data_IF_351520432157
#
_entry.id   IF_351520432157
#
_cell.length_a   1.000
_cell.length_b   1.000
_cell.length_c   1.000
_cell.angle_alpha   90.00
_cell.angle_beta   90.00
_cell.angle_gamma   90.00
#
_symmetry.space_group_name_H-M   'P 1'
#
loop_
_entity.id
_entity.type
_entity.pdbx_description
1 polymer ?
#
# COMPACT_ATOMS: atom_id res chain seq x y z
N UNK A 1 -1.08 -0.36 14.39
CA UNK A 1 -0.09 -1.53 15.80
C UNK A 1 0.32 -2.49 14.49
N UNK A 2 1.24 -3.40 14.25
CA UNK A 2 1.91 -4.21 12.93
C UNK A 2 1.19 -4.89 12.96
N UNK A 3 1.42 -5.42 11.51
CA UNK A 3 0.38 -6.93 10.72
C UNK A 3 1.09 -8.20 11.87
N UNK A 4 0.80 -8.81 11.98
CA UNK A 4 1.03 -10.31 12.42
C UNK A 4 0.19 -11.19 12.26
N UNK A 5 0.30 -12.70 11.84
CA UNK A 5 -0.14 -13.62 11.28
C UNK A 5 -1.56 -13.82 12.01
N UNK A 6 -1.82 -13.50 12.92
CA UNK A 6 -3.30 -13.60 13.22
C UNK A 6 -4.43 -11.98 13.20
N UNK A 7 -3.43 -11.27 12.59
CA UNK A 7 -4.49 -10.01 12.33
C UNK A 7 -4.53 -10.03 10.53
N UNK A 8 -3.47 -11.06 9.82
CA UNK A 8 -4.09 -10.73 8.65
C UNK A 8 -5.61 -11.55 8.17
N UNK A 9 -5.88 -12.77 8.76
CA UNK A 9 -7.66 -12.75 8.02
C UNK A 9 -8.12 -11.39 8.41
N UNK A 10 -8.31 -10.43 9.05
CA UNK A 10 -8.82 -9.26 9.36
C UNK A 10 -8.21 -8.09 8.35
N UNK A 11 -7.38 -8.29 8.29
CA UNK A 11 -6.95 -7.10 6.70
C UNK A 11 -7.29 -7.88 5.52
N UNK A 12 -6.93 -9.49 5.36
CA UNK A 12 -8.16 -10.07 4.09
C UNK A 12 -9.41 -9.67 3.98
N UNK A 13 -10.31 -10.09 5.21
CA UNK A 13 -11.60 -9.64 5.61
C UNK A 13 -12.24 -8.21 4.88
N UNK A 14 -11.32 -7.44 5.21
CA UNK A 14 -11.44 -5.81 4.89
C UNK A 14 -10.99 -5.67 3.30
N UNK A 15 -10.06 -5.99 2.99
CA UNK A 15 -9.64 -5.96 1.64
C UNK A 15 -11.20 -6.88 0.66
N UNK A 16 -11.59 -8.18 0.92
CA UNK A 16 -12.34 -8.23 0.41
C UNK A 16 -13.75 -7.87 0.21
N UNK A 17 -14.36 -6.70 1.61
CA UNK A 17 -15.23 -6.08 2.18
C UNK A 17 -15.26 -4.09 0.97
N UNK A 18 -13.88 -4.23 0.74
CA UNK A 18 -13.68 -3.02 -0.12
C UNK A 18 -14.35 -3.01 -1.49
N UNK A 19 -13.51 -4.13 -2.02
CA UNK A 19 -13.77 -4.64 -3.75
C UNK A 19 -15.52 -5.25 -3.63
N UNK A 20 -16.17 -5.24 -2.85
CA UNK A 20 -17.66 -5.68 -2.80
C UNK A 20 -18.55 -5.00 -3.24
N UNK A 21 -17.65 -3.68 -2.14
CA UNK A 21 -18.49 -2.20 -2.15
C UNK A 21 -18.56 -1.68 -3.29
N UNK A 22 -17.50 -2.25 -3.79
CA UNK A 22 -16.87 -1.38 -5.06
C UNK A 22 -17.63 -1.68 -6.19
N UNK A 23 -18.39 -1.12 -7.02
CA UNK A 23 -19.04 -1.70 -8.57
C UNK A 23 -18.38 -0.88 -9.60
N UNK A 24 -16.87 -1.51 -9.68
CA UNK A 24 -15.90 -1.27 -10.78
C UNK A 24 -15.64 -2.56 -11.25
N UNK A 25 -16.15 -2.27 -12.74
CA UNK A 25 -15.19 -3.27 -13.80
C UNK A 25 -13.96 -3.53 -14.37
N UNK A 26 -13.16 -2.50 -13.68
CA UNK A 26 -11.62 -2.18 -13.96
C UNK A 26 -10.54 -3.89 -13.90
N UNK A 27 -10.46 -4.34 -14.86
CA UNK A 27 -9.86 -5.60 -14.73
C UNK A 27 -8.52 -4.83 -13.70
N UNK A 28 -7.63 -3.93 -13.22
CA UNK A 28 -6.92 -3.33 -12.40
C UNK A 28 -6.67 -3.56 -11.08
N UNK A 29 -8.40 -3.61 -11.09
CA UNK A 29 -8.61 -3.66 -9.80
C UNK A 29 -8.76 -5.20 -9.20
N UNK A 30 -9.13 -5.96 -9.97
CA UNK A 30 -8.97 -7.60 -9.92
C UNK A 30 -7.58 -7.94 -9.97
N UNK A 31 -6.32 -7.34 -10.08
CA UNK A 31 -4.97 -7.67 -10.11
C UNK A 31 -4.69 -7.51 -8.72
N UNK A 32 -4.98 -6.16 -8.21
CA UNK A 32 -4.82 -5.36 -7.01
C UNK A 32 -4.80 -6.06 -6.15
N UNK A 33 -6.81 -6.56 -6.22
CA UNK A 33 -6.89 -7.39 -5.07
C UNK A 33 -6.49 -8.95 -4.83
N UNK A 34 -5.96 -9.56 -6.10
CA UNK A 34 -5.21 -10.81 -5.85
C UNK A 34 -3.99 -10.60 -5.39
N UNK A 35 -3.01 -9.40 -5.42
CA UNK A 35 -1.93 -9.26 -5.02
C UNK A 35 -1.97 -9.25 -4.00
N UNK A 36 -2.73 -8.34 -3.11
CA UNK A 36 -3.24 -8.67 -1.96
C UNK A 36 -3.34 -9.83 -0.92
N UNK A 37 -4.29 -10.32 -1.54
CA UNK A 37 -4.19 -12.11 -0.86
C UNK A 37 -3.19 -12.69 -1.22
N UNK A 38 -1.91 -12.65 -2.27
CA UNK A 38 -0.99 -13.26 -2.49
C UNK A 38 0.18 -13.29 -1.45
N UNK A 39 -0.32 -11.40 -1.57
CA UNK A 39 1.03 -11.16 -0.46
C UNK A 39 0.62 -11.40 1.20
N UNK A 40 -0.50 -11.65 1.54
CA UNK A 40 -0.83 -11.78 2.88
C UNK A 40 -0.46 -13.54 3.13
N UNK A 41 -0.68 -13.94 2.14
CA UNK A 41 -0.83 -15.69 2.20
C UNK A 41 0.50 -15.87 2.42
N UNK A 42 1.31 -14.93 1.81
CA UNK A 42 3.39 -15.18 1.97
C UNK A 42 3.59 -14.28 2.68
N UNK A 43 3.03 -13.59 3.50
CA UNK A 43 3.58 -12.66 4.20
C UNK A 43 4.88 -12.92 4.43
N UNK A 44 5.00 -13.83 5.47
CA UNK A 44 6.15 -14.22 6.25
C UNK A 44 7.57 -14.32 5.17
N UNK A 45 7.32 -15.56 4.36
CA UNK A 45 8.30 -15.98 3.33
C UNK A 45 8.50 -14.10 2.45
N UNK A 46 7.95 -13.66 2.29
CA UNK A 46 7.69 -12.30 1.53
C UNK A 46 8.94 -11.62 2.30
N UNK A 47 9.09 -11.69 3.62
CA UNK A 47 9.37 -10.88 4.61
C UNK A 47 8.89 -9.23 4.69
N UNK A 48 7.59 -9.55 4.52
CA UNK A 48 7.25 -8.08 3.80
C UNK A 48 6.77 -7.62 5.96
N UNK A 49 6.65 -6.53 6.16
CA UNK A 49 6.72 -5.83 7.17
C UNK A 49 5.17 -4.96 6.77
N UNK A 50 4.30 -4.75 8.14
CA UNK A 50 3.31 -3.69 7.42
C UNK A 50 2.55 -3.04 9.22
N UNK A 51 1.28 -2.45 8.90
CA UNK A 51 1.09 -1.96 9.39
C UNK A 51 -0.48 -2.27 9.64
N UNK A 52 -1.55 -1.49 10.64
CA UNK A 52 -3.20 -2.08 10.36
C UNK A 52 -3.57 -0.92 11.55
N UNK A 53 -4.29 -0.29 11.59
CA UNK A 53 -5.13 0.64 11.94
C UNK A 53 -7.09 -0.43 12.29
N UNK A 54 -6.69 -0.46 13.66
CA UNK A 54 -8.39 -1.06 14.14
C UNK A 54 -8.83 -0.05 15.18
N UNK A 55 -9.98 0.08 14.44
CA UNK A 55 -11.29 1.16 15.55
C UNK A 55 -12.52 0.05 15.56
N UNK A 56 -13.57 0.10 16.56
CA UNK A 56 -13.73 -0.71 17.19
C UNK A 56 -13.88 -1.85 16.91
N UNK A 57 -12.48 -2.89 17.06
CA UNK A 57 -12.53 -4.28 16.99
C UNK A 57 -12.06 -4.40 15.05
N UNK A 58 -12.63 -3.73 14.35
CA UNK A 58 -12.19 -3.89 13.24
C UNK A 58 -11.37 -3.02 12.19
N UNK A 59 -10.26 -3.63 11.19
CA UNK A 59 -9.39 -2.96 10.40
C UNK A 59 -9.96 -2.05 9.41
N UNK A 60 -9.30 -0.92 9.79
CA UNK A 60 -10.12 0.35 8.88
C UNK A 60 -9.21 0.92 8.06
N UNK A 61 -7.73 0.15 8.10
CA UNK A 61 -6.91 0.58 7.20
C UNK A 61 -6.17 -0.28 7.47
N UNK A 62 -4.69 -0.80 6.96
CA UNK A 62 -3.38 -1.45 6.73
C UNK A 62 -2.63 -0.67 5.47
N UNK A 63 -1.30 -1.02 5.92
CA UNK A 63 -0.40 -0.63 4.55
C UNK A 63 0.38 -1.65 4.45
N UNK A 64 1.59 -1.99 3.83
CA UNK A 64 2.53 -2.93 3.71
C UNK A 64 3.86 -3.13 3.05
N UNK A 65 4.78 -3.31 3.18
CA UNK A 65 6.42 -2.98 2.26
C UNK A 65 7.62 -3.72 2.89
N UNK A 66 8.46 -3.27 1.88
CA UNK A 66 9.71 -3.79 2.17
C UNK A 66 11.24 -2.61 2.18
N UNK A 67 11.93 -2.98 2.59
CA UNK A 67 13.15 -3.03 2.19
C UNK A 67 13.80 -3.15 0.63
N UNK A 68 13.44 -2.02 -0.27
CA UNK A 68 13.94 -2.26 -1.72
C UNK A 68 14.75 -2.32 -1.79
N UNK A 69 15.70 -1.81 -1.40
CA UNK A 69 17.56 -2.02 -1.22
C UNK A 69 17.88 -1.29 -0.28
N UNK A 70 19.24 -1.07 0.21
CA UNK A 70 19.82 -0.41 1.28
C UNK A 70 19.75 1.13 1.80
N UNK A 71 18.91 1.59 1.46
CA UNK A 71 18.52 3.24 1.79
C UNK A 71 16.88 3.67 1.30
N UNK A 72 16.32 2.45 0.83
CA UNK A 72 15.01 2.73 -0.13
C UNK A 72 14.06 1.59 1.02
N UNK A 73 13.12 2.22 1.20
CA UNK A 73 11.51 1.11 1.50
C UNK A 73 10.68 1.95 0.39
N UNK A 74 10.02 0.43 0.33
CA UNK A 74 8.76 0.55 -0.86
C UNK A 74 7.44 0.27 -0.66
N UNK A 75 6.70 1.23 -0.37
CA UNK A 75 4.90 0.74 -0.28
C UNK A 75 4.11 0.25 -0.94
N UNK A 76 4.03 -1.31 -0.74
CA UNK A 76 3.43 -1.87 -1.96
C UNK A 76 1.89 -1.33 -2.07
N UNK A 77 1.37 -1.37 -0.34
CA UNK A 77 -0.45 -1.34 -0.56
C UNK A 77 -0.38 -0.36 0.48
N UNK A 78 -2.10 0.33 0.10
CA UNK A 78 -2.05 1.33 1.62
C UNK A 78 -3.77 1.24 1.10
N UNK A 79 -4.42 0.56 2.60
CA UNK A 79 -5.76 0.81 1.96
C UNK A 79 -6.56 1.30 3.41
N UNK A 80 -7.28 2.11 3.37
CA UNK A 80 -8.11 2.44 4.22
C UNK A 80 -9.46 2.93 4.12
N UNK A 81 -10.51 2.84 4.67
CA UNK A 81 -11.67 3.37 5.12
C UNK A 81 -11.93 4.79 4.95
N UNK A 82 -12.34 5.18 4.17
CA UNK A 82 -12.27 6.72 3.68
C UNK A 82 -13.23 7.58 4.63
N UNK A 83 -14.78 6.32 5.44
CA UNK A 83 -15.26 7.30 6.18
C UNK A 83 -14.20 8.38 7.63
N UNK A 84 -13.23 7.50 7.78
CA UNK A 84 -12.62 7.93 8.59
C UNK A 84 -11.87 9.24 8.03
N UNK A 85 -11.43 10.28 8.54
CA UNK A 85 -10.93 11.56 8.22
C UNK A 85 -9.69 11.54 8.28
N UNK A 86 -8.90 11.42 7.91
CA UNK A 86 -7.07 11.25 8.41
C UNK A 86 -6.32 10.08 7.80
N UNK A 87 -7.79 9.10 8.15
CA UNK A 87 -6.74 7.63 8.25
C UNK A 87 -5.64 6.80 7.09
N UNK A 88 -5.68 7.59 5.51
CA UNK A 88 -4.68 7.28 5.03
C UNK A 88 -3.15 8.17 5.80
N UNK A 89 -3.47 9.17 5.74
CA UNK A 89 -2.27 10.05 7.00
C UNK A 89 -1.77 9.22 7.95
N UNK A 90 -2.21 8.86 8.50
CA UNK A 90 -2.46 8.41 9.67
C UNK A 90 -1.69 6.91 9.38
N UNK A 91 -2.32 6.28 8.85
CA UNK A 91 -1.68 4.90 8.22
C UNK A 91 0.05 4.76 8.14
N UNK A 92 -0.21 5.81 6.70
CA UNK A 92 1.29 6.73 5.99
C UNK A 92 2.22 6.64 6.99
N UNK A 93 2.06 7.74 8.16
CA UNK A 93 2.53 8.13 8.65
C UNK A 93 3.47 6.89 9.83
N UNK A 94 2.63 6.46 10.01
CA UNK A 94 2.36 5.51 11.52
C UNK A 94 3.99 4.29 10.70
N UNK A 95 3.08 3.87 9.54
CA UNK A 95 4.12 2.43 8.74
C UNK A 95 5.81 3.45 8.55
N UNK A 96 5.56 4.56 7.91
CA UNK A 96 6.85 5.16 7.54
C UNK A 96 7.77 5.56 8.94
N UNK A 97 7.23 5.75 10.04
CA UNK A 97 8.24 6.11 11.29
C UNK A 97 9.01 4.83 11.46
N UNK A 98 8.89 3.47 11.33
CA UNK A 98 9.28 2.70 11.33
C UNK A 98 10.61 2.06 10.49
N UNK A 99 10.72 3.42 9.58
CA UNK A 99 11.83 3.14 8.08
C UNK A 99 12.78 4.53 8.48
N UNK A 100 12.76 5.20 9.60
CA UNK A 100 13.78 6.30 9.66
C UNK A 100 14.86 6.27 9.69
N UNK A 101 15.41 4.96 9.14
CA UNK A 101 17.06 4.68 9.04
C UNK A 101 17.08 4.88 7.68
N UNK A 102 16.00 4.64 7.06
CA UNK A 102 16.36 4.70 5.46
C UNK A 102 15.65 5.88 4.86
N UNK A 103 16.50 6.33 3.61
CA UNK A 103 17.24 7.95 3.40
C UNK A 103 15.40 7.94 2.41
N UNK A 104 15.18 7.19 1.78
CA UNK A 104 13.95 7.27 0.45
C UNK A 104 12.85 6.35 0.89
N UNK A 105 11.49 6.35 0.38
CA UNK A 105 10.16 5.70 0.52
C UNK A 105 9.60 6.14 -0.57
N UNK A 106 9.52 4.95 -1.43
CA UNK A 106 9.38 4.67 -2.79
C UNK A 106 7.62 4.30 -2.38
N UNK A 107 6.68 5.02 -2.55
CA UNK A 107 4.85 4.94 -2.74
C UNK A 107 4.32 4.33 -3.94
N UNK A 108 5.32 4.26 -5.20
CA UNK A 108 4.88 3.62 -6.06
C UNK A 108 4.53 4.22 -7.06
N UNK A 109 3.72 3.87 -8.07
CA UNK A 109 3.14 5.04 -9.62
C UNK A 109 1.83 5.90 -9.07
N UNK A 110 0.82 6.81 -9.68
CA UNK A 110 -0.03 7.23 -9.94
C UNK A 110 -1.13 6.76 -10.68
N UNK A 111 -0.68 5.96 -11.49
CA UNK A 111 -1.23 4.75 -13.01
C UNK A 111 -2.14 6.13 -13.80
N UNK A 112 -1.38 7.41 -13.74
CA UNK A 112 -2.64 8.49 -14.28
C UNK A 112 -3.31 8.73 -14.19
N UNK A 113 -4.03 8.51 -13.16
CA UNK A 113 -4.79 8.82 -12.18
C UNK A 113 -5.02 10.04 -11.16
N UNK A 114 -5.73 11.19 -11.74
CA UNK A 114 -5.48 12.62 -11.09
C UNK A 114 -5.62 12.63 -9.86
N UNK A 115 -6.52 12.41 -9.75
CA UNK A 115 -6.78 11.92 -8.10
C UNK A 115 -5.48 11.79 -7.55
N UNK A 116 -4.96 11.08 -7.59
CA UNK A 116 -4.15 9.57 -6.59
C UNK A 116 -2.42 10.35 -7.38
N UNK A 117 -2.68 10.93 -8.23
CA UNK A 117 -0.84 11.33 -8.40
C UNK A 117 -1.28 13.20 -7.79
N UNK A 118 -2.40 13.82 -7.19
CA UNK A 118 -2.73 15.23 -6.47
C UNK A 118 -2.10 14.28 -5.03
N UNK A 119 -2.41 13.15 -4.91
CA UNK A 119 -2.45 12.38 -2.91
C UNK A 119 -0.99 12.50 -2.94
N UNK A 120 -0.41 11.62 -3.94
CA UNK A 120 1.29 11.75 -3.95
C UNK A 120 2.10 12.94 -3.67
N UNK A 121 1.56 13.80 -4.45
CA UNK A 121 1.96 15.40 -4.65
C UNK A 121 1.81 15.77 -3.34
N UNK A 122 1.07 15.60 -2.67
CA UNK A 122 0.58 16.32 -1.55
C UNK A 122 1.81 15.87 -0.38
N UNK A 123 2.44 14.59 -0.37
CA UNK A 123 3.70 14.16 0.47
C UNK A 123 4.98 15.00 0.16
N UNK A 124 4.59 15.48 -0.83
CA UNK A 124 6.48 17.26 -1.34
C UNK A 124 7.40 15.59 -1.55
N UNK A 125 7.31 14.99 -2.98
CA UNK A 125 8.26 13.87 -3.02
C UNK A 125 9.41 14.71 -3.63
N UNK A 126 10.45 14.21 -3.69
CA UNK A 126 11.50 14.51 -3.99
C UNK A 126 11.83 14.47 -5.21
N UNK A 127 11.47 13.29 -5.77
CA UNK A 127 11.76 12.57 -7.43
C UNK A 127 10.28 11.91 -7.31
N UNK A 128 9.87 12.13 -8.73
CA UNK A 128 8.75 11.72 -9.97
C UNK A 128 9.60 10.97 -10.28
N UNK A 129 9.94 9.72 -10.10
CA UNK A 129 10.71 8.62 -11.22
C UNK A 129 10.16 8.13 -12.38
N UNK A 130 11.05 8.93 -13.54
CA UNK A 130 10.37 8.26 -14.84
C UNK A 130 11.07 6.77 -15.10
N UNK A 131 9.83 6.17 -15.60
CA UNK A 131 10.51 4.72 -16.18
C UNK A 131 10.36 4.60 -17.93
N UNK A 132 11.57 3.78 -18.62
CA UNK A 132 11.51 3.73 -19.70
C UNK A 132 11.45 2.59 -20.64
N UNK A 133 10.88 2.12 -21.16
CA UNK A 133 10.86 0.93 -22.13
C UNK A 133 11.64 0.77 -23.02
N UNK A 134 13.01 -0.11 -22.68
CA UNK A 134 14.15 -0.42 -23.83
C UNK A 134 13.76 -1.56 -24.53
N UNK A 135 13.62 -0.98 -26.22
CA UNK A 135 13.52 -2.09 -27.12
C UNK A 135 14.37 -2.30 -27.89
N UNK A 136 15.05 -3.32 -28.64
CA UNK A 136 15.69 -3.61 -29.58
C UNK A 136 15.46 -3.30 -30.41
N UNK A 137 15.99 -2.08 -31.63
CA UNK A 137 15.66 -1.30 -32.96
C UNK A 137 15.70 -2.51 -34.21
N UNK A 138 14.53 -2.63 -34.88
CA UNK A 138 14.61 -4.26 -35.66
C UNK A 138 15.73 -3.89 -36.61
#
# INVERSE_FOLDING_TARGET
MPITPDLIPACVKSTLAWYERRCDDDPCMGHEKEAILRAFAHFRELKLVGGAIVIDGKVEAFTFGEALNSDTVVVHIEKGNADFRGIYQMINQQFCRQWRHMRYINREEDMGIEGLRQAKLSYRPVKMVEKYDVTIGK
#
